data_IF_157285224304
#
_entry.id   IF_157285224304
#
_cell.length_a   1.000
_cell.length_b   1.000
_cell.length_c   1.000
_cell.angle_alpha   90.00
_cell.angle_beta   90.00
_cell.angle_gamma   90.00
#
_symmetry.space_group_name_H-M   'P 1'
#
loop_
_entity.id
_entity.type
_entity.pdbx_description
1 polymer ?
#
# COMPACT_ATOMS: atom_id res chain seq x y z
N UNK A 1 -36.30 16.60 -26.96
CA UNK A 1 -35.05 15.87 -26.52
C UNK A 1 -34.00 16.00 -26.72
N UNK A 2 -33.02 16.57 -26.42
CA UNK A 2 -31.56 16.87 -26.90
C UNK A 2 -30.96 15.79 -26.92
N UNK A 3 -30.55 15.44 -28.14
CA UNK A 3 -29.85 14.45 -29.16
C UNK A 3 -28.31 14.58 -29.08
N UNK A 4 -27.76 16.26 -28.31
CA UNK A 4 -26.46 16.21 -28.63
C UNK A 4 -25.45 16.54 -27.69
N UNK A 5 -26.04 16.17 -26.16
CA UNK A 5 -25.77 15.80 -25.18
C UNK A 5 -24.64 14.96 -24.78
N UNK A 6 -24.77 14.15 -25.03
CA UNK A 6 -23.38 13.16 -25.09
C UNK A 6 -22.49 13.83 -26.04
N UNK A 7 -22.38 14.26 -27.25
CA UNK A 7 -21.21 14.81 -28.11
C UNK A 7 -20.17 16.30 -27.73
N UNK A 8 -21.11 17.04 -26.61
CA UNK A 8 -20.55 17.61 -26.20
C UNK A 8 -19.89 17.18 -24.70
N UNK A 9 -20.49 16.10 -23.98
CA UNK A 9 -19.74 16.08 -22.88
C UNK A 9 -18.50 14.77 -23.58
N UNK A 10 -18.40 14.26 -24.64
CA UNK A 10 -17.59 13.36 -25.46
C UNK A 10 -16.46 14.23 -25.56
N UNK A 11 -16.44 15.31 -26.23
CA UNK A 11 -15.68 16.16 -26.87
C UNK A 11 -14.42 17.08 -25.32
N UNK A 12 -15.64 17.78 -24.32
CA UNK A 12 -15.28 17.95 -23.29
C UNK A 12 -14.63 16.68 -22.47
N UNK A 13 -14.55 15.63 -22.36
CA UNK A 13 -13.94 14.23 -21.83
C UNK A 13 -12.50 14.06 -22.56
N UNK A 14 -12.67 14.21 -24.13
CA UNK A 14 -10.96 13.74 -25.20
C UNK A 14 -10.42 14.86 -24.29
N UNK A 15 -10.67 16.10 -23.94
CA UNK A 15 -9.71 17.25 -23.80
C UNK A 15 -9.38 17.25 -22.24
N UNK A 16 -9.78 16.45 -21.87
CA UNK A 16 -9.20 16.18 -20.12
C UNK A 16 -10.05 16.92 -19.04
N UNK A 17 -11.27 17.54 -19.49
CA UNK A 17 -11.95 18.35 -18.49
C UNK A 17 -12.79 17.29 -17.48
N UNK A 18 -12.46 17.75 -16.58
CA UNK A 18 -13.32 17.03 -15.02
C UNK A 18 -13.91 17.71 -14.88
N UNK A 19 -15.40 16.99 -14.33
CA UNK A 19 -16.63 16.80 -13.91
C UNK A 19 -17.02 18.40 -12.87
N UNK A 20 -15.59 18.84 -12.36
CA UNK A 20 -15.43 19.60 -11.53
C UNK A 20 -15.63 21.45 -12.03
N UNK A 21 -15.30 21.47 -13.48
CA UNK A 21 -15.32 22.58 -14.29
C UNK A 21 -16.41 23.06 -14.44
N UNK A 22 -17.47 23.57 -13.45
CA UNK A 22 -18.98 24.17 -13.47
C UNK A 22 -18.97 25.27 -14.71
N UNK A 23 -17.62 25.98 -14.74
CA UNK A 23 -18.09 27.33 -15.52
C UNK A 23 -18.02 26.94 -17.24
N UNK A 24 -17.09 25.82 -17.47
CA UNK A 24 -16.89 25.75 -18.98
C UNK A 24 -18.09 24.48 -19.25
N UNK A 25 -18.65 23.87 -18.25
CA UNK A 25 -19.78 22.73 -18.52
C UNK A 25 -20.87 23.61 -18.80
N UNK A 26 -21.19 24.88 -18.02
CA UNK A 26 -22.60 25.56 -18.04
C UNK A 26 -21.99 26.26 -19.27
N UNK A 27 -21.41 26.60 -20.17
CA UNK A 27 -21.07 27.73 -21.16
C UNK A 27 -21.22 26.68 -22.43
N UNK A 28 -20.38 25.43 -22.39
CA UNK A 28 -21.02 24.22 -23.15
C UNK A 28 -22.45 23.79 -23.43
N UNK A 29 -23.24 23.54 -21.82
CA UNK A 29 -24.74 23.79 -22.20
C UNK A 29 -25.50 25.04 -22.90
N UNK A 30 -24.89 25.60 -22.60
CA UNK A 30 -26.08 27.50 -23.18
C UNK A 30 -25.65 26.98 -24.82
N UNK A 31 -24.14 26.74 -25.30
CA UNK A 31 -23.81 26.30 -26.65
C UNK A 31 -25.03 25.49 -27.26
N UNK A 32 -25.20 24.40 -26.57
CA UNK A 32 -25.71 23.53 -26.99
C UNK A 32 -27.36 23.58 -26.97
N UNK A 33 -27.97 24.83 -26.06
CA UNK A 33 -28.77 25.08 -25.97
C UNK A 33 -29.56 25.75 -27.46
N UNK A 34 -28.70 26.86 -27.54
CA UNK A 34 -28.96 28.30 -27.86
C UNK A 34 -29.31 27.33 -30.25
N UNK A 35 -28.25 26.03 -30.43
CA UNK A 35 -27.97 25.17 -31.33
C UNK A 35 -29.22 24.34 -31.13
N UNK A 36 -30.24 23.96 -30.19
CA UNK A 36 -31.22 23.18 -30.58
C UNK A 36 -32.60 24.11 -30.53
N UNK A 37 -32.49 25.14 -30.19
CA UNK A 37 -33.35 26.03 -30.99
C UNK A 37 -33.67 26.73 -32.45
N UNK A 38 -32.51 26.14 -33.19
CA UNK A 38 -32.04 26.69 -34.41
C UNK A 38 -31.94 27.73 -34.96
N UNK A 39 -31.96 28.26 -34.22
CA UNK A 39 -30.52 29.74 -34.43
C UNK A 39 -29.01 28.96 -35.43
N UNK A 40 -29.08 29.66 -36.50
CA UNK A 40 -27.76 29.46 -36.93
C UNK A 40 -26.66 30.21 -36.88
N UNK A 41 -26.52 30.05 -35.94
CA UNK A 41 -25.12 30.38 -35.08
C UNK A 41 -23.92 29.42 -36.42
N UNK A 42 -23.04 29.76 -37.26
CA UNK A 42 -22.57 29.69 -38.10
C UNK A 42 -21.00 29.05 -37.13
N UNK A 43 -20.57 27.84 -38.55
CA UNK A 43 -19.24 27.30 -37.62
C UNK A 43 -18.19 28.27 -37.21
N UNK A 44 -18.08 28.89 -37.81
CA UNK A 44 -16.78 30.36 -37.50
C UNK A 44 -17.46 30.95 -35.79
N UNK A 45 -18.77 31.12 -35.87
CA UNK A 45 -18.68 31.88 -33.92
C UNK A 45 -18.15 30.62 -32.69
N UNK A 46 -18.28 29.00 -33.35
CA UNK A 46 -17.50 27.64 -32.31
C UNK A 46 -16.64 28.10 -32.48
N UNK A 47 -16.08 28.10 -33.96
CA UNK A 47 -14.18 27.69 -33.67
C UNK A 47 -13.70 28.94 -33.39
N UNK A 48 -14.06 30.19 -33.25
CA UNK A 48 -13.52 31.17 -32.11
C UNK A 48 -14.00 31.33 -30.83
N UNK A 49 -14.92 30.76 -30.50
CA UNK A 49 -15.04 30.33 -28.85
C UNK A 49 -14.01 29.22 -28.77
N UNK A 50 -13.41 28.18 -29.12
CA UNK A 50 -12.81 27.11 -29.18
C UNK A 50 -11.56 27.48 -29.06
N UNK A 51 -11.07 28.42 -30.05
CA UNK A 51 -9.59 29.09 -30.24
C UNK A 51 -9.58 29.62 -28.79
N UNK A 52 -10.09 31.06 -28.54
CA UNK A 52 -10.01 31.67 -27.20
C UNK A 52 -9.97 30.82 -26.30
N UNK A 53 -10.65 29.96 -25.97
CA UNK A 53 -11.01 29.31 -24.20
C UNK A 53 -9.42 28.30 -24.72
N UNK A 54 -9.23 27.91 -25.99
CA UNK A 54 -7.91 26.79 -25.65
C UNK A 54 -7.01 27.84 -25.30
N UNK A 55 -6.78 29.13 -26.11
CA UNK A 55 -5.59 30.07 -25.49
C UNK A 55 -5.74 30.44 -24.27
N UNK A 56 -6.77 30.34 -23.60
CA UNK A 56 -6.82 30.98 -22.66
C UNK A 56 -6.24 29.41 -21.30
N UNK A 57 -6.62 28.85 -21.58
CA UNK A 57 -6.13 27.17 -21.31
C UNK A 57 -4.40 26.97 -21.42
N UNK A 58 -3.97 27.55 -22.55
CA UNK A 58 -2.50 27.18 -22.18
C UNK A 58 -1.69 28.63 -22.10
N UNK A 59 -2.25 29.60 -21.44
CA UNK A 59 -1.83 30.62 -21.09
C UNK A 59 -1.21 30.91 -19.57
N UNK A 60 -2.07 30.24 -19.00
CA UNK A 60 -2.32 29.91 -17.38
C UNK A 60 -1.85 28.87 -16.56
N UNK A 61 -0.71 28.31 -17.57
CA UNK A 61 0.04 27.35 -17.34
C UNK A 61 1.50 27.83 -16.79
N UNK A 62 1.96 28.94 -16.91
CA UNK A 62 3.07 29.51 -17.06
C UNK A 62 3.08 30.56 -15.84
N UNK A 63 2.74 30.06 -14.31
CA UNK A 63 3.38 30.23 -13.50
C UNK A 63 4.05 29.37 -12.42
N UNK A 64 5.17 28.91 -12.31
CA UNK A 64 6.04 28.42 -11.55
C UNK A 64 5.24 28.60 -9.69
N UNK A 65 4.19 27.66 -9.43
CA UNK A 65 3.69 27.14 -8.44
C UNK A 65 4.66 26.20 -7.86
N UNK A 66 5.51 26.03 -6.71
CA UNK A 66 6.08 25.05 -6.15
C UNK A 66 5.19 23.84 -5.51
N UNK A 67 5.76 22.26 -5.79
CA UNK A 67 4.85 21.44 -5.45
C UNK A 67 4.15 21.65 -4.42
N UNK A 68 2.93 21.88 -4.07
CA UNK A 68 2.30 21.71 -2.72
C UNK A 68 2.01 20.07 -2.74
N UNK A 69 2.50 19.84 -1.46
CA UNK A 69 2.52 18.39 -1.23
C UNK A 69 1.02 17.48 -1.79
N UNK A 70 1.28 16.65 -2.11
CA UNK A 70 0.00 15.73 -2.81
C UNK A 70 -0.40 15.53 -1.47
N UNK A 71 -1.85 15.86 -1.41
CA UNK A 71 -2.44 15.17 -0.17
C UNK A 71 -2.91 13.91 -0.87
N UNK A 72 -2.00 12.84 -0.30
CA UNK A 72 -2.50 11.63 -0.43
C UNK A 72 -4.42 11.41 -0.08
N UNK A 73 -4.78 10.80 -1.32
CA UNK A 73 -5.91 10.47 -1.29
C UNK A 73 -5.98 9.38 -0.51
N UNK A 74 -6.76 9.34 1.25
CA UNK A 74 -6.67 8.25 1.14
C UNK A 74 -8.02 7.59 0.96
N UNK A 75 -7.64 6.57 -0.37
CA UNK A 75 -8.41 5.70 -0.94
C UNK A 75 -8.88 4.71 -0.02
N UNK A 76 -10.00 4.47 0.30
CA UNK A 76 -10.83 3.55 1.31
C UNK A 76 -10.14 2.57 0.61
N UNK A 77 -9.49 1.85 1.17
CA UNK A 77 -8.66 0.25 0.32
C UNK A 77 -9.49 -0.91 0.73
N UNK A 78 -10.41 -1.22 -0.05
CA UNK A 78 -11.32 -2.39 0.29
C UNK A 78 -10.60 -3.42 0.91
N UNK A 79 -10.45 -4.06 1.67
CA UNK A 79 -10.21 -5.43 1.42
C UNK A 79 -10.60 -6.35 0.79
N UNK A 80 -9.34 -7.33 0.27
CA UNK A 80 -9.81 -8.27 -0.76
C UNK A 80 -9.46 -9.84 -0.32
N UNK A 81 -9.32 -11.05 -1.19
CA UNK A 81 -9.38 -12.09 -0.65
C UNK A 81 -8.77 -12.80 -1.91
N UNK A 82 -7.80 -14.06 -2.07
CA UNK A 82 -7.77 -14.86 -2.67
C UNK A 82 -6.88 -15.83 -2.51
N UNK A 83 -7.16 -17.24 -3.20
CA UNK A 83 -6.20 -18.49 -2.74
C UNK A 83 -4.94 -18.59 -3.77
N UNK A 84 -4.07 -18.95 -3.14
CA UNK A 84 -3.00 -19.28 -3.84
C UNK A 84 -1.74 -20.32 -3.29
N UNK A 85 -0.76 -20.72 -3.77
CA UNK A 85 0.07 -21.95 -3.20
C UNK A 85 1.73 -20.77 -2.64
N UNK A 86 1.74 -20.93 -1.46
CA UNK A 86 3.25 -20.73 -1.01
C UNK A 86 4.21 -20.98 -1.66
N UNK A 87 5.18 -20.53 -2.22
CA UNK A 87 6.25 -21.03 -2.90
C UNK A 87 7.79 -20.63 -2.06
N UNK A 88 7.74 -19.57 -1.33
CA UNK A 88 8.61 -19.38 -0.92
C UNK A 88 8.56 -18.29 0.58
N UNK A 89 9.35 -18.86 1.50
CA UNK A 89 9.31 -18.12 2.89
C UNK A 89 10.53 -17.47 3.18
N UNK A 90 10.79 -16.15 3.15
CA UNK A 90 11.83 -15.30 3.39
C UNK A 90 12.62 -14.95 4.38
N UNK A 91 11.55 -15.05 5.60
CA UNK A 91 11.67 -14.67 6.94
C UNK A 91 10.11 -15.12 7.74
N UNK A 92 10.21 -15.19 8.94
CA UNK A 92 9.25 -15.45 9.96
C UNK A 92 7.76 -14.51 9.43
N UNK A 93 7.67 -13.23 8.34
CA UNK A 93 6.68 -12.65 8.43
C UNK A 93 6.51 -12.45 6.80
N UNK A 94 7.36 -12.48 5.85
CA UNK A 94 7.18 -12.07 5.08
C UNK A 94 7.69 -13.70 3.92
N UNK A 95 6.64 -13.69 2.67
CA UNK A 95 6.36 -14.87 2.10
C UNK A 95 5.67 -14.90 0.35
N UNK A 96 5.79 -15.32 -0.12
CA UNK A 96 5.80 -15.29 -1.72
C UNK A 96 4.66 -16.56 -1.99
N UNK A 97 3.64 -16.05 -2.75
CA UNK A 97 2.59 -16.55 -2.77
C UNK A 97 2.08 -16.78 -4.88
N UNK A 98 2.04 -17.68 -5.46
CA UNK A 98 1.31 -17.77 -6.80
C UNK A 98 -0.08 -18.16 -6.03
N UNK A 99 -1.11 -17.23 -6.91
CA UNK A 99 -2.31 -17.71 -7.23
C UNK A 99 -2.83 -18.46 -8.36
N UNK A 100 -4.45 -18.59 -8.57
CA UNK A 100 -4.62 -19.16 -9.23
C UNK A 100 -4.40 -18.99 -11.13
N UNK A 101 -3.87 -17.65 -11.29
CA UNK A 101 -3.66 -16.81 -12.75
C UNK A 101 -2.49 -16.95 -12.79
N UNK A 102 -1.35 -17.58 -11.87
CA UNK A 102 0.06 -17.87 -12.17
C UNK A 102 0.66 -16.74 -11.80
N UNK A 103 -0.16 -15.39 -11.30
CA UNK A 103 0.95 -14.27 -10.54
C UNK A 103 1.75 -14.20 -9.46
N UNK A 104 2.35 -13.57 -9.06
CA UNK A 104 3.46 -13.67 -8.00
C UNK A 104 2.49 -12.60 -6.94
N UNK A 105 2.93 -12.78 -5.68
CA UNK A 105 2.21 -12.09 -4.21
C UNK A 105 3.51 -12.12 -3.40
N UNK A 106 3.98 -11.03 -3.43
CA UNK A 106 5.03 -10.55 -1.96
C UNK A 106 3.98 -10.24 -1.13
N UNK A 107 4.03 -10.84 0.24
CA UNK A 107 3.30 -10.80 1.24
C UNK A 107 3.55 -10.36 2.60
N UNK A 108 3.69 -9.29 3.00
CA UNK A 108 4.13 -9.31 4.53
C UNK A 108 2.83 -9.67 5.37
N UNK A 109 3.40 -10.54 6.39
CA UNK A 109 2.23 -10.80 7.29
C UNK A 109 1.49 -9.89 8.51
N UNK A 110 0.51 -9.66 8.31
CA UNK A 110 -0.36 -8.09 9.08
C UNK A 110 -0.15 -8.24 10.59
N UNK A 111 0.18 -7.88 11.56
CA UNK A 111 -0.43 -7.49 12.54
C UNK A 111 1.15 -8.34 13.84
N UNK A 112 2.05 -8.68 12.57
CA UNK A 112 3.30 -9.35 13.66
C UNK A 112 4.35 -8.81 13.23
N UNK A 113 5.46 -8.96 13.60
CA UNK A 113 7.13 -8.41 13.34
C UNK A 113 8.11 -9.77 13.85
N UNK A 114 8.52 -10.31 12.74
CA UNK A 114 9.55 -11.22 13.24
C UNK A 114 10.51 -11.26 13.06
N UNK A 115 11.99 -11.99 13.80
CA UNK A 115 13.18 -11.84 13.91
C UNK A 115 13.85 -11.53 12.42
N UNK A 116 14.28 -10.96 12.45
CA UNK A 116 15.31 -10.88 10.73
C UNK A 116 15.47 -12.22 10.35
N UNK A 117 15.96 -12.59 9.67
CA UNK A 117 16.77 -13.63 9.10
C UNK A 117 18.43 -13.58 9.78
N UNK A 118 19.08 -12.43 10.13
CA UNK A 118 20.28 -11.94 10.41
C UNK A 118 20.46 -11.60 11.86
N UNK A 119 19.13 -11.33 12.94
CA UNK A 119 18.46 -11.38 13.90
C UNK A 119 18.49 -13.13 14.72
N UNK A 120 19.14 -12.45 16.25
CA UNK A 120 19.28 -13.61 17.08
C UNK A 120 17.68 -14.34 16.90
N UNK A 121 17.43 -15.66 16.53
CA UNK A 121 15.95 -16.52 16.57
C UNK A 121 15.02 -16.02 14.46
N UNK A 122 15.99 -15.79 14.12
CA UNK A 122 15.50 -15.38 12.89
C UNK A 122 15.33 -16.56 11.92
N UNK A 123 16.59 -17.17 11.80
CA UNK A 123 16.52 -18.24 10.65
C UNK A 123 15.30 -19.36 11.27
N UNK A 124 14.85 -20.05 12.65
CA UNK A 124 13.93 -20.64 13.56
C UNK A 124 12.51 -20.17 13.24
N UNK A 125 12.54 -18.50 13.24
CA UNK A 125 11.23 -17.95 13.22
C UNK A 125 10.88 -18.50 11.80
N UNK A 126 11.58 -18.43 10.80
CA UNK A 126 11.47 -18.31 9.20
C UNK A 126 10.88 -19.89 9.24
N UNK A 127 12.11 -21.12 9.67
CA UNK A 127 12.10 -22.22 9.62
C UNK A 127 10.28 -22.77 10.17
N UNK A 128 9.70 -22.32 11.47
CA UNK A 128 8.88 -22.71 11.48
C UNK A 128 7.69 -22.11 10.45
N UNK A 129 7.51 -21.30 9.91
CA UNK A 129 6.87 -20.93 9.12
C UNK A 129 7.06 -21.69 7.85
N UNK A 130 8.07 -22.49 7.52
CA UNK A 130 8.31 -23.37 6.37
C UNK A 130 7.54 -24.51 6.73
N UNK A 131 7.95 -25.05 8.14
CA UNK A 131 7.09 -26.41 8.22
C UNK A 131 5.76 -26.21 8.21
N UNK A 132 5.37 -25.58 8.70
CA UNK A 132 3.77 -25.04 8.62
C UNK A 132 3.33 -24.57 7.57
N UNK A 133 3.62 -24.05 6.75
CA UNK A 133 2.93 -23.63 5.19
C UNK A 133 3.75 -23.52 3.84
N UNK A 134 5.10 -24.20 3.84
CA UNK A 134 5.55 -24.08 2.45
C UNK A 134 4.54 -25.02 1.66
N UNK A 135 4.76 -25.23 0.05
CA UNK A 135 3.93 -25.24 -0.58
C UNK A 135 2.84 -25.74 -0.51
N UNK A 136 1.66 -25.39 0.36
CA UNK A 136 0.47 -25.36 0.76
C UNK A 136 -0.37 -24.52 0.09
N UNK A 137 -1.43 -24.72 -0.21
CA UNK A 137 -2.48 -23.63 -0.68
C UNK A 137 -2.86 -23.09 0.62
N UNK A 138 -3.13 -21.39 0.43
CA UNK A 138 -2.88 -20.32 1.75
C UNK A 138 -4.29 -20.04 1.35
N UNK A 139 -5.81 -18.90 2.10
CA UNK A 139 -6.39 -18.17 1.64
C UNK A 139 -5.15 -16.86 2.76
N UNK A 140 -5.66 -15.70 1.56
CA UNK A 140 -4.84 -14.50 1.98
C UNK A 140 -6.19 -13.24 1.92
N UNK A 141 -5.86 -12.81 2.97
CA UNK A 141 -7.06 -11.73 3.03
C UNK A 141 -5.82 -10.21 3.49
N UNK A 142 -6.07 -9.24 2.09
CA UNK A 142 -5.23 -8.50 2.29
C UNK A 142 -5.85 -7.29 3.03
N UNK A 143 -5.14 -6.65 2.91
CA UNK A 143 -5.98 -5.22 4.15
C UNK A 143 -5.02 -3.76 2.91
N UNK A 144 -4.19 -3.56 2.59
CA UNK A 144 -3.22 -2.51 2.18
C UNK A 144 -1.74 -3.19 1.42
N UNK A 145 -1.61 -2.29 0.65
CA UNK A 145 -0.16 -2.31 0.36
C UNK A 145 0.61 -1.57 0.76
N UNK A 146 1.91 -2.00 1.33
CA UNK A 146 3.24 -1.12 2.03
C UNK A 146 3.76 -0.31 0.84
N UNK A 147 4.66 0.27 1.10
CA UNK A 147 5.49 1.36 0.66
C UNK A 147 6.59 0.71 -0.22
N UNK A 148 6.78 -0.82 -0.01
CA UNK A 148 7.81 -1.25 -0.71
C UNK A 148 6.93 -2.81 -1.42
N UNK A 149 5.75 -2.20 -1.50
CA UNK A 149 4.71 -2.92 -2.98
C UNK A 149 4.56 -4.27 -2.35
N UNK A 150 4.59 -4.51 -0.74
CA UNK A 150 4.05 -5.66 -0.76
C UNK A 150 2.72 -6.02 0.15
N UNK A 151 2.00 -6.74 -0.15
CA UNK A 151 0.79 -7.07 0.27
C UNK A 151 0.49 -7.23 1.76
N UNK A 152 -0.26 -6.39 2.88
CA UNK A 152 -0.16 -6.68 3.85
C UNK A 152 -1.40 -7.41 4.03
N UNK A 153 -1.17 -8.42 4.76
CA UNK A 153 -2.16 -9.21 4.64
C UNK A 153 -1.89 -10.77 6.13
N UNK A 154 -3.37 -11.06 6.08
CA UNK A 154 -3.33 -12.24 6.44
C UNK A 154 -3.78 -13.76 5.72
N UNK A 155 -3.18 -14.61 6.66
CA UNK A 155 -2.67 -16.01 6.19
C UNK A 155 -3.38 -16.42 6.32
N UNK A 156 -4.18 -18.13 5.85
CA UNK A 156 -4.47 -19.28 6.72
C UNK A 156 -4.41 -20.16 5.60
N UNK A 157 -3.68 -21.52 6.30
CA UNK A 157 -3.98 -22.61 5.51
C UNK A 157 -4.79 -23.62 6.65
N UNK A 158 -5.69 -24.18 5.59
CA UNK A 158 -6.94 -24.82 6.58
C UNK A 158 -7.60 -23.80 7.61
N UNK A 159 -7.62 -24.28 8.55
CA UNK A 159 -8.32 -23.57 9.37
C UNK A 159 -7.39 -22.96 10.24
N UNK A 160 -5.90 -22.94 10.12
CA UNK A 160 -4.64 -22.61 10.78
C UNK A 160 -4.62 -20.99 10.19
N UNK A 161 -4.82 -20.13 11.09
CA UNK A 161 -3.98 -18.63 11.14
C UNK A 161 -2.78 -18.80 11.32
N UNK A 162 -1.85 -18.08 9.91
CA UNK A 162 -0.43 -18.46 9.97
C UNK A 162 0.19 -17.03 11.03
N UNK A 163 -0.30 -15.91 11.01
CA UNK A 163 0.36 -14.78 11.66
C UNK A 163 -0.07 -14.90 13.31
N UNK A 164 -1.00 -15.47 13.72
CA UNK A 164 -1.31 -15.59 14.79
C UNK A 164 -0.42 -17.22 15.38
N UNK A 165 -0.10 -18.31 14.52
CA UNK A 165 0.78 -19.19 15.10
C UNK A 165 1.64 -18.82 15.16
N UNK A 166 2.51 -18.02 14.35
CA UNK A 166 3.60 -17.46 14.67
C UNK A 166 4.06 -16.42 15.58
N UNK A 167 3.34 -16.36 16.62
CA UNK A 167 3.63 -15.34 17.87
C UNK A 167 2.86 -16.96 18.88
N UNK A 168 1.89 -17.68 18.81
CA UNK A 168 1.64 -18.76 19.85
C UNK A 168 3.25 -19.53 19.84
N UNK A 169 4.08 -19.31 18.87
CA UNK A 169 5.13 -20.70 18.84
C UNK A 169 5.94 -19.81 19.41
N UNK A 170 5.88 -18.50 19.67
CA UNK A 170 7.23 -17.65 20.45
C UNK A 170 8.19 -17.03 18.82
N UNK A 171 7.95 -17.12 17.71
CA UNK A 171 8.31 -16.91 16.48
C UNK A 171 8.03 -15.34 16.06
N UNK A 172 6.93 -15.01 16.25
CA UNK A 172 6.80 -13.65 16.28
C UNK A 172 6.45 -12.61 17.31
N UNK A 173 6.44 -11.48 17.09
CA UNK A 173 5.78 -10.44 18.05
C UNK A 173 4.51 -10.01 17.68
N UNK A 174 3.73 -9.33 18.39
CA UNK A 174 2.53 -9.20 18.31
C UNK A 174 2.62 -7.62 18.01
N UNK A 175 2.40 -7.29 16.70
CA UNK A 175 2.99 -5.45 16.44
C UNK A 175 2.40 -4.53 16.86
N UNK A 176 1.65 -4.45 18.25
CA UNK A 176 0.49 -3.81 18.52
C UNK A 176 0.20 -2.31 17.96
N UNK A 177 1.19 -1.71 18.00
CA UNK A 177 0.92 -0.61 17.59
C UNK A 177 1.17 -0.44 16.12
N UNK A 178 0.71 -1.28 15.38
CA UNK A 178 0.14 -1.73 14.04
C UNK A 178 -1.17 -1.75 14.26
N UNK A 179 -1.42 -2.96 15.14
CA UNK A 179 -2.58 -3.99 15.32
C UNK A 179 -3.93 -2.76 15.47
N UNK A 180 -3.20 -2.08 16.80
CA UNK A 180 -4.50 -1.39 16.92
C UNK A 180 -5.09 -0.28 16.09
N UNK A 181 -4.17 0.12 15.06
CA UNK A 181 -4.73 1.05 13.95
C UNK A 181 -6.25 0.16 13.15
N UNK A 182 -6.19 -1.22 12.94
CA UNK A 182 -6.97 -1.56 11.66
C UNK A 182 -7.31 -3.02 12.29
N UNK A 183 -6.58 -4.18 13.36
CA UNK A 183 -6.87 -5.37 13.35
C UNK A 183 -8.46 -5.07 14.30
N UNK A 184 -9.59 -6.01 14.58
CA UNK A 184 -10.71 -5.92 15.23
C UNK A 184 -10.16 -5.98 16.37
N UNK A 185 -11.30 -5.87 17.31
CA UNK A 185 -10.54 -5.79 18.92
C UNK A 185 -10.50 -7.11 19.32
N UNK A 186 -11.88 -7.97 18.84
CA UNK A 186 -11.55 -9.81 19.59
C UNK A 186 -9.94 -9.75 18.75
N UNK A 187 -9.54 -9.83 17.98
CA UNK A 187 -8.64 -10.17 17.23
C UNK A 187 -7.29 -9.99 17.73
N UNK A 188 -6.96 -8.59 17.85
CA UNK A 188 -5.98 -8.21 18.99
C UNK A 188 -5.95 -8.36 20.57
N UNK A 189 -6.98 -8.79 21.14
CA UNK A 189 -7.04 -9.18 22.17
C UNK A 189 -6.56 -11.31 22.22
N UNK A 190 -6.89 -11.77 21.37
CA UNK A 190 -6.29 -12.74 20.79
C UNK A 190 -5.16 -13.12 20.68
N UNK A 191 -4.81 -12.31 19.75
CA UNK A 191 -2.64 -12.44 19.63
C UNK A 191 -2.15 -11.51 20.63
N UNK A 192 -2.56 -10.52 21.70
CA UNK A 192 -1.72 -10.39 22.85
C UNK A 192 -1.54 -11.72 23.78
N UNK A 193 -3.28 -12.11 23.75
CA UNK A 193 -3.27 -13.27 24.60
C UNK A 193 -2.11 -14.50 24.44
N UNK A 194 -2.14 -14.67 22.47
CA UNK A 194 -1.40 -15.80 22.49
C UNK A 194 0.07 -15.32 22.79
N UNK A 195 0.76 -14.06 22.79
CA UNK A 195 1.85 -13.43 22.86
C UNK A 195 2.69 -13.72 24.13
N UNK A 196 1.28 -13.25 25.35
CA UNK A 196 1.19 -13.72 26.81
C UNK A 196 1.54 -15.12 27.06
N UNK A 197 1.52 -15.93 26.58
CA UNK A 197 0.96 -17.13 26.98
C UNK A 197 2.27 -17.93 26.53
N UNK A 198 2.87 -17.05 25.55
CA UNK A 198 4.16 -17.70 24.66
C UNK A 198 5.24 -17.47 25.72
N UNK A 199 5.30 -15.97 26.24
CA UNK A 199 6.10 -15.59 27.17
C UNK A 199 6.46 -16.10 27.97
N UNK A 200 5.34 -16.93 29.02
CA UNK A 200 4.84 -16.81 30.30
C UNK A 200 5.65 -18.72 29.98
N UNK A 201 5.56 -19.53 28.78
CA UNK A 201 5.52 -20.60 28.89
C UNK A 201 7.14 -20.60 28.00
N UNK A 202 8.13 -19.50 27.97
CA UNK A 202 9.50 -19.05 27.47
C UNK A 202 8.94 -20.62 25.96
N UNK A 203 8.31 -19.79 25.03
CA UNK A 203 8.00 -20.49 24.23
C UNK A 203 9.38 -19.66 22.99
N UNK A 204 10.23 -20.39 22.15
CA UNK A 204 10.54 -19.57 20.75
C UNK A 204 11.99 -18.94 21.51
N UNK A 205 11.24 -17.40 20.69
CA UNK A 205 11.99 -16.36 20.83
C UNK A 205 12.39 -15.91 22.60
N UNK A 206 11.44 -16.13 23.47
CA UNK A 206 10.92 -16.45 24.96
C UNK A 206 11.60 -16.83 25.25
N UNK A 207 12.61 -17.84 25.05
CA UNK A 207 13.37 -18.74 26.17
C UNK A 207 14.45 -18.15 26.52
N UNK A 208 14.77 -17.11 25.56
CA UNK A 208 15.82 -15.81 26.16
C UNK A 208 15.38 -14.92 26.70
N UNK A 209 16.15 -14.57 28.08
CA UNK A 209 15.74 -13.12 28.74
C UNK A 209 16.03 -12.12 28.16
N UNK A 210 14.92 -11.07 28.05
CA UNK A 210 15.11 -9.85 27.29
C UNK A 210 15.18 -9.93 25.55
N UNK A 211 14.63 -11.31 24.41
CA UNK A 211 14.79 -10.92 23.38
C UNK A 211 14.28 -9.58 22.69
N UNK A 212 15.58 -9.22 22.09
CA UNK A 212 15.60 -7.77 21.04
C UNK A 212 14.65 -8.25 19.73
N UNK A 213 13.53 -6.75 20.22
CA UNK A 213 12.30 -6.79 18.86
C UNK A 213 13.07 -6.09 17.62
N UNK A 214 12.21 -7.29 17.04
CA UNK A 214 12.32 -6.52 15.51
C UNK A 214 13.14 -5.11 14.97
N UNK A 215 12.24 -4.62 15.44
CA UNK A 215 11.92 -3.00 15.53
C UNK A 215 13.22 -2.02 16.47
N UNK A 216 13.31 -2.74 17.29
CA UNK A 216 15.13 -2.05 17.88
C UNK A 216 16.47 -2.78 17.19
N UNK A 217 15.96 -3.82 16.50
CA UNK A 217 17.53 -4.33 15.59
C UNK A 217 17.17 -3.92 14.46
N UNK A 218 16.51 -3.60 13.59
CA UNK A 218 16.37 -2.75 12.05
C UNK A 218 17.08 -1.23 12.65
N UNK A 219 16.64 -0.12 13.90
CA UNK A 219 16.92 0.79 14.04
C UNK A 219 18.76 0.95 14.15
N UNK A 220 18.86 -0.39 15.41
CA UNK A 220 20.51 0.01 15.36
C UNK A 220 21.27 -0.76 13.92
N UNK A 221 20.95 -1.25 13.09
CA UNK A 221 21.69 -1.69 12.33
C UNK A 221 21.56 -0.25 11.23
N UNK A 222 20.42 0.68 10.89
CA UNK A 222 21.01 1.73 10.17
C UNK A 222 21.70 3.02 11.29
N UNK A 223 21.06 2.82 12.69
CA UNK A 223 22.41 3.83 13.31
C UNK A 223 23.93 3.48 12.84
N UNK A 224 23.98 2.40 12.95
CA UNK A 224 25.06 1.96 12.66
C UNK A 224 26.35 2.03 11.06
N UNK A 225 25.06 1.68 10.07
CA UNK A 225 25.13 2.37 8.66
C UNK A 225 25.71 3.63 8.57
N UNK A 226 24.94 4.52 9.28
CA UNK A 226 24.80 5.84 9.25
C UNK A 226 26.22 6.57 9.82
N UNK A 227 26.63 6.13 11.01
CA UNK A 227 27.88 5.76 11.87
C UNK A 227 29.36 5.73 10.76
N UNK A 228 29.18 4.78 10.34
CA UNK A 228 29.91 4.21 9.47
C UNK A 228 30.07 5.28 8.23
N UNK A 229 29.10 5.52 7.66
CA UNK A 229 29.50 6.12 6.36
C UNK A 229 29.51 7.58 6.40
N UNK A 230 29.62 8.25 7.85
CA UNK A 230 29.77 9.44 8.23
C UNK A 230 31.48 9.50 8.73
N UNK A 231 31.92 8.46 9.05
CA UNK A 231 32.91 8.27 9.56
C UNK A 231 33.97 7.81 8.17
N UNK A 232 33.55 7.05 7.09
CA UNK A 232 34.01 7.05 5.54
C UNK A 232 34.33 8.90 5.15
N UNK A 233 33.39 9.53 4.89
CA UNK A 233 33.26 10.49 4.68
C UNK A 233 34.12 11.72 4.90
N UNK A 234 34.24 11.66 6.09
CA UNK A 234 35.24 12.16 7.07
C UNK A 234 37.11 11.88 6.68
N UNK A 235 37.06 11.10 6.52
CA UNK A 235 38.47 10.01 6.13
C UNK A 235 38.89 10.52 4.36
N UNK A 236 37.37 10.57 3.53
CA UNK A 236 37.62 11.34 2.36
C UNK A 236 38.27 12.37 2.07
N UNK A 237 37.50 13.50 3.15
CA UNK A 237 37.75 14.96 2.88
C UNK A 237 38.49 15.26 3.92
N UNK A 238 39.76 14.45 4.23
CA UNK A 238 40.33 15.03 5.44
C UNK A 238 42.20 14.48 4.99
N UNK A 239 42.10 14.18 3.51
CA UNK A 239 43.59 14.38 2.72
C UNK A 239 43.31 15.41 1.96
N UNK A 240 43.25 16.43 2.22
CA UNK A 240 43.71 17.65 1.25
C UNK A 240 44.51 18.77 2.71
#
# INVERSE_FOLDING_TARGET
MIKWLPVVLSVLGALGYSSRDTELIRTGVSIAATLAQGDNIGLEKVNEWLGENIVKATSDTKAEAKPKPEQKQKSSRQSYTYNGKIIKIHDGDTIHIIDSDGRKHKIRMAYIDAPEINQAYGTQSRDNLIDAALNKKAKVRVFEADRYQREVAQVSVGTIDLNLMQIRDGAAWHYESYAKKQQSKTACTDYSAAQKQAKEKRKGLWKKDNPQAPWQFRRQNHEQQNGNKKQSDKQWFGIW
#
